data_IF_251970274392
#
_entry.id   IF_251970274392
#
_cell.length_a   1.000
_cell.length_b   1.000
_cell.length_c   1.000
_cell.angle_alpha   90.00
_cell.angle_beta   90.00
_cell.angle_gamma   90.00
#
_symmetry.space_group_name_H-M   'P 1'
#
loop_
_entity.id
_entity.type
_entity.pdbx_description
1 polymer ?
#
# COMPACT_ATOMS: atom_id res chain seq x y z
N UNK A 1 16.65 -0.05 16.23
CA UNK A 1 16.21 -1.48 15.94
C UNK A 1 16.38 -1.51 14.36
N UNK A 2 17.81 -2.63 14.01
CA UNK A 2 18.07 -2.70 12.62
C UNK A 2 16.82 -3.38 11.72
N UNK A 3 17.29 -3.02 10.37
CA UNK A 3 16.13 -3.22 9.39
C UNK A 3 15.89 -5.23 9.51
N UNK A 4 14.45 -5.78 9.57
CA UNK A 4 14.27 -7.39 9.87
C UNK A 4 14.14 -7.71 8.35
N UNK A 5 15.43 -8.59 8.49
CA UNK A 5 15.83 -9.62 7.26
C UNK A 5 15.18 -10.50 7.10
N UNK A 6 13.69 -10.81 8.03
CA UNK A 6 12.80 -11.68 7.93
C UNK A 6 11.38 -11.60 6.56
N UNK A 7 11.40 -10.36 6.48
CA UNK A 7 10.55 -9.38 5.48
C UNK A 7 11.48 -9.47 4.12
N UNK A 8 10.76 -10.13 2.95
CA UNK A 8 11.13 -9.63 1.47
C UNK A 8 10.46 -8.73 0.81
N UNK A 9 9.00 -9.00 1.37
CA UNK A 9 7.87 -8.64 0.31
C UNK A 9 6.90 -7.41 1.77
N UNK A 10 6.49 -6.47 1.07
CA UNK A 10 5.77 -5.62 1.90
C UNK A 10 4.48 -5.15 0.97
N UNK A 11 3.28 -5.17 1.28
CA UNK A 11 1.87 -4.56 0.67
C UNK A 11 1.92 -3.31 1.32
N UNK A 12 1.77 -2.19 0.28
CA UNK A 12 1.32 -1.10 0.86
C UNK A 12 -0.34 -0.59 0.47
N UNK A 13 -0.77 -0.16 1.44
CA UNK A 13 -2.13 0.58 1.08
C UNK A 13 -2.39 1.97 0.86
N UNK A 14 -3.03 2.24 0.14
CA UNK A 14 -2.92 3.73 -0.54
C UNK A 14 -4.21 4.29 0.42
N UNK A 15 -4.69 5.48 -0.35
CA UNK A 15 -5.65 6.04 0.26
C UNK A 15 -7.04 6.16 -0.34
N UNK A 16 -7.02 5.84 -1.21
CA UNK A 16 -7.84 5.84 -2.80
C UNK A 16 -7.99 7.17 -3.16
N UNK A 17 -9.52 7.54 -3.79
CA UNK A 17 -9.92 8.81 -3.89
C UNK A 17 -9.38 10.07 -2.98
N UNK A 18 -8.78 11.01 -3.71
CA UNK A 18 -9.06 12.51 -2.82
C UNK A 18 -10.56 12.54 -2.37
N UNK A 19 -10.73 13.16 -1.28
CA UNK A 19 -12.02 13.52 -0.54
C UNK A 19 -11.41 14.78 0.57
N UNK A 20 -12.23 15.92 1.02
CA UNK A 20 -12.27 16.43 2.30
C UNK A 20 -11.78 15.36 3.10
N UNK A 21 -10.87 16.09 4.04
CA UNK A 21 -10.19 15.56 4.94
C UNK A 21 -9.29 13.90 4.97
N UNK A 22 -9.11 13.84 3.61
CA UNK A 22 -8.20 12.66 3.39
C UNK A 22 -7.52 13.14 1.44
N UNK A 23 -6.45 13.31 1.48
CA UNK A 23 -6.16 14.36 0.27
C UNK A 23 -4.67 13.87 -0.15
N UNK A 24 -4.39 14.75 -0.93
CA UNK A 24 -2.75 14.39 -1.41
C UNK A 24 -1.56 14.10 -0.65
N UNK A 25 -1.72 14.56 0.96
CA UNK A 25 -0.78 14.09 1.44
C UNK A 25 -0.47 12.67 1.64
N UNK A 26 -1.61 11.70 1.43
CA UNK A 26 -1.36 10.60 1.56
C UNK A 26 -0.55 9.70 -0.14
N UNK A 27 -0.59 10.59 -0.97
CA UNK A 27 0.27 10.23 -2.03
C UNK A 27 1.32 10.54 -1.53
N UNK A 28 1.94 11.54 -1.21
CA UNK A 28 2.92 11.95 -0.82
C UNK A 28 3.87 10.89 0.32
N UNK A 29 3.12 11.02 1.00
CA UNK A 29 3.57 9.67 2.06
C UNK A 29 3.45 8.25 1.45
N UNK A 30 3.00 8.17 1.00
CA UNK A 30 2.81 6.49 0.00
C UNK A 30 4.22 6.66 -1.08
N UNK A 31 4.38 7.41 -1.75
CA UNK A 31 5.31 7.71 -2.80
C UNK A 31 6.71 7.66 -1.66
N UNK A 32 6.82 8.05 -0.64
CA UNK A 32 7.96 8.02 0.20
C UNK A 32 8.49 6.92 0.88
N UNK A 33 7.26 6.36 1.14
CA UNK A 33 7.71 4.53 1.80
C UNK A 33 7.66 3.76 0.77
N UNK A 34 7.23 4.00 -0.62
CA UNK A 34 7.61 3.00 -1.65
C UNK A 34 8.93 2.93 -1.98
N UNK A 35 9.67 4.51 -2.28
CA UNK A 35 11.03 4.59 -2.27
C UNK A 35 11.76 3.95 -1.86
N UNK A 36 11.64 4.43 0.15
CA UNK A 36 12.45 3.60 1.17
C UNK A 36 12.16 1.90 1.12
N UNK A 37 11.46 1.85 1.10
CA UNK A 37 10.90 0.00 0.71
C UNK A 37 12.09 -0.15 0.04
N UNK A 38 11.61 0.12 -1.19
CA UNK A 38 13.06 -0.56 -2.18
C UNK A 38 13.96 0.22 -2.59
N UNK A 39 14.46 1.21 -1.73
CA UNK A 39 16.43 1.54 -1.50
C UNK A 39 16.50 0.44 -0.73
N UNK A 40 15.98 0.58 0.77
CA UNK A 40 16.47 -1.00 1.72
C UNK A 40 16.04 -2.67 0.81
N UNK A 41 15.72 -2.75 -0.38
CA UNK A 41 15.82 -3.78 -0.92
C UNK A 41 14.62 -4.84 -0.80
N UNK A 42 13.31 -4.70 -0.48
CA UNK A 42 12.19 -4.91 -0.34
C UNK A 42 11.17 -4.77 -1.96
N UNK A 43 10.38 -6.10 -1.97
CA UNK A 43 9.67 -6.17 -2.93
C UNK A 43 8.43 -5.26 -2.59
N UNK A 44 8.35 -3.97 -3.03
CA UNK A 44 7.05 -3.01 -2.68
C UNK A 44 5.61 -3.38 -3.72
N UNK A 45 4.65 -4.46 -3.02
CA UNK A 45 3.69 -4.36 -3.78
C UNK A 45 2.54 -3.07 -2.97
N UNK A 46 1.76 -2.73 -4.16
CA UNK A 46 0.94 -1.15 -3.89
C UNK A 46 -0.05 -1.45 -3.99
N UNK A 47 -1.44 -0.88 -3.42
CA UNK A 47 -2.49 -0.86 -3.71
C UNK A 47 -3.13 0.23 -3.30
N UNK A 48 -3.81 0.96 -4.38
CA UNK A 48 -4.59 2.53 -4.38
C UNK A 48 -5.38 2.53 -5.95
N UNK A 49 -6.98 2.78 -5.75
CA UNK A 49 -7.61 2.98 -6.63
C UNK A 49 -7.94 4.37 -6.90
N UNK A 50 -6.82 5.25 -6.97
CA UNK A 50 -6.52 6.60 -7.48
C UNK A 50 -5.51 7.04 -8.57
N UNK A 51 -5.92 7.23 -9.81
CA UNK A 51 -5.00 6.92 -10.96
C UNK A 51 -3.98 8.09 -10.87
N UNK A 52 -4.62 9.31 -10.21
CA UNK A 52 -3.62 10.68 -10.36
C UNK A 52 -3.14 10.71 -8.67
N UNK A 53 -2.11 9.72 -8.84
CA UNK A 53 -1.00 9.37 -8.15
C UNK A 53 0.35 9.05 -8.35
N UNK A 54 1.42 9.92 -7.81
CA UNK A 54 2.64 9.47 -8.28
C UNK A 54 3.12 7.95 -7.29
N UNK A 55 2.26 7.40 -6.02
CA UNK A 55 2.73 6.40 -6.28
C UNK A 55 2.25 5.33 -6.54
N UNK A 56 1.11 5.67 -7.36
CA UNK A 56 0.96 4.56 -8.94
C UNK A 56 1.26 4.39 -9.50
N UNK A 57 2.34 5.51 -10.10
CA UNK A 57 3.42 5.32 -11.43
C UNK A 57 4.05 4.08 -10.96
N UNK A 58 4.16 3.18 -12.42
CA UNK A 58 5.35 2.08 -12.84
C UNK A 58 6.28 1.98 -12.17
N UNK A 59 7.24 2.86 -12.23
CA UNK A 59 8.54 3.02 -11.59
C UNK A 59 8.63 3.11 -10.17
N UNK A 60 7.38 2.98 -9.25
CA UNK A 60 7.48 3.08 -8.10
C UNK A 60 7.57 1.94 -6.99
N UNK A 61 6.74 1.21 -7.25
CA UNK A 61 6.85 -0.23 -6.83
C UNK A 61 6.63 -0.92 -7.86
N UNK A 62 7.55 -2.71 -7.16
CA UNK A 62 7.45 -3.63 -8.13
C UNK A 62 6.23 -3.83 -8.59
N UNK A 63 5.38 -3.59 -8.15
CA UNK A 63 3.41 -4.48 -8.26
C UNK A 63 2.75 -3.54 -8.04
N UNK A 64 2.45 -2.81 -9.24
CA UNK A 64 1.42 -1.76 -8.37
C UNK A 64 -0.41 -1.99 -9.21
N UNK A 65 -1.05 -2.04 -7.89
CA UNK A 65 -2.60 -2.24 -8.30
C UNK A 65 -3.62 -1.04 -8.37
N UNK A 66 -3.94 -0.70 -9.80
CA UNK A 66 -5.45 0.47 -9.49
C UNK A 66 -6.32 0.13 -9.40
N UNK A 67 -6.16 -0.49 -8.09
CA UNK A 67 -7.90 -1.71 -7.88
C UNK A 67 -8.49 -0.79 -6.37
N UNK A 68 -9.63 -1.36 -6.05
CA UNK A 68 -11.20 -0.98 -5.16
C UNK A 68 -9.85 -1.09 -4.05
N UNK A 69 -9.94 -0.34 -2.91
CA UNK A 69 -9.62 -0.41 -1.77
C UNK A 69 -10.58 -0.93 -0.46
N UNK A 70 -11.31 -1.98 -1.41
CA UNK A 70 -12.26 -3.44 -0.61
C UNK A 70 -10.93 -4.30 0.25
N UNK A 71 -11.73 -4.99 1.58
CA UNK A 71 -11.32 -6.23 1.91
C UNK A 71 -10.73 -7.33 0.54
N UNK A 72 -12.31 -7.10 0.44
CA UNK A 72 -12.25 -8.37 -1.23
C UNK A 72 -11.22 -8.28 -1.72
N UNK A 73 -11.07 -6.91 -2.44
CA UNK A 73 -9.97 -7.32 -3.46
C UNK A 73 -8.61 -7.11 -3.11
N UNK A 74 -7.90 -6.70 -1.57
CA UNK A 74 -6.90 -6.68 -1.15
C UNK A 74 -7.00 -7.84 -0.85
N UNK A 75 -7.72 -8.85 -0.38
CA UNK A 75 -7.46 -10.56 0.18
C UNK A 75 -6.85 -11.00 -1.35
N UNK A 76 -7.57 -10.57 -2.85
CA UNK A 76 -7.22 -11.03 -3.93
C UNK A 76 -5.71 -10.65 -3.96
N UNK A 77 -5.16 -9.72 -4.05
CA UNK A 77 -3.83 -9.06 -4.31
C UNK A 77 -3.14 -9.85 -3.20
N UNK A 78 -3.60 -10.26 -1.84
CA UNK A 78 -2.68 -10.75 -1.10
C UNK A 78 -2.54 -12.53 -1.38
N UNK A 79 -3.67 -13.32 -1.85
CA UNK A 79 -3.56 -14.36 -2.07
C UNK A 79 -2.56 -14.68 -3.47
N UNK A 80 -2.74 -13.57 -4.15
CA UNK A 80 -1.46 -13.60 -5.62
C UNK A 80 0.00 -13.21 -5.40
N UNK A 81 0.29 -12.19 -4.53
CA UNK A 81 1.22 -11.42 -4.20
C UNK A 81 1.96 -12.35 -2.99
N UNK A 82 1.34 -13.14 -2.28
CA UNK A 82 1.80 -13.39 -0.89
C UNK A 82 2.98 -12.40 -0.55
N UNK A 83 2.17 -10.77 0.03
CA UNK A 83 3.58 -10.29 0.93
C UNK A 83 3.95 -10.81 2.44
N UNK A 84 5.10 -10.26 2.92
CA UNK A 84 5.19 -11.12 4.14
C UNK A 84 4.64 -9.76 4.86
N UNK A 85 4.49 -8.77 4.82
CA UNK A 85 4.35 -7.86 5.92
C UNK A 85 2.78 -7.07 5.05
N UNK A 86 2.23 -6.14 5.97
CA UNK A 86 1.29 -4.82 5.33
C UNK A 86 1.19 -3.56 5.75
N UNK A 87 1.31 -2.74 5.27
CA UNK A 87 1.75 -1.33 5.79
C UNK A 87 0.87 -0.54 5.77
N UNK A 88 -0.35 -0.37 6.81
CA UNK A 88 -1.51 0.38 6.50
C UNK A 88 -1.55 1.93 7.03
N UNK A 89 -0.43 2.16 7.54
CA UNK A 89 0.09 3.43 8.34
C UNK A 89 -0.34 4.99 7.23
N UNK A 90 -0.44 4.43 5.63
CA UNK A 90 0.01 5.58 4.94
C UNK A 90 -0.97 5.69 3.80
N UNK A 91 -2.03 5.03 4.26
CA UNK A 91 -3.20 5.52 3.32
C UNK A 91 -4.86 6.08 4.07
N UNK A 92 -4.18 6.95 5.26
CA UNK A 92 -5.24 7.36 5.71
C UNK A 92 -6.45 6.41 6.70
N UNK A 93 -7.65 6.58 6.75
CA UNK A 93 -8.55 6.12 7.32
C UNK A 93 -8.90 5.01 6.59
N UNK A 94 -9.50 5.04 5.30
CA UNK A 94 -9.22 3.91 3.96
C UNK A 94 -8.44 2.79 4.49
N UNK A 95 -6.95 2.74 4.32
CA UNK A 95 -6.07 1.73 4.85
C UNK A 95 -6.24 1.30 5.82
N UNK A 96 -6.80 1.88 7.00
CA UNK A 96 -6.60 1.69 8.60
C UNK A 96 -8.26 0.17 8.34
N UNK A 97 -9.14 1.08 8.06
CA UNK A 97 -10.39 0.23 8.04
C UNK A 97 -10.12 -0.98 6.98
N UNK A 98 -9.55 -0.63 6.10
CA UNK A 98 -9.55 -2.34 5.16
C UNK A 98 -8.38 -2.95 6.05
N UNK A 99 -7.52 -2.41 6.52
CA UNK A 99 -6.53 -3.26 7.14
C UNK A 99 -7.36 -4.15 8.36
N UNK A 100 -8.18 -3.40 9.10
CA UNK A 100 -8.57 -4.16 10.45
C UNK A 100 -9.68 -5.13 9.91
N UNK A 101 -10.51 -4.64 8.81
CA UNK A 101 -11.64 -5.66 8.46
C UNK A 101 -10.92 -6.72 7.77
N UNK A 102 -9.69 -7.11 6.56
CA UNK A 102 -8.78 -8.07 6.71
C UNK A 102 -8.17 -8.90 7.73
N UNK A 103 -8.14 -8.05 9.33
CA UNK A 103 -7.49 -8.48 10.44
C UNK A 103 -9.02 -9.64 11.47
N UNK A 104 -10.00 -9.00 10.98
CA UNK A 104 -10.76 -9.58 11.57
C UNK A 104 -11.82 -10.82 10.80
N UNK A 105 -11.23 -10.80 9.45
CA UNK A 105 -12.20 -12.22 8.90
C UNK A 105 -11.02 -13.40 9.03
#
# INVERSE_FOLDING_TARGET
MPKRNDLKSVLVVGSGPIVIGQAAEFDYSGTQACRVLRSEGLRVILVNSNPATIMTDPEVADATYVEPITPEFVEKIIAKERPDALLPTLGGQTALNTAVALAEN
#
